data_IF_855773038795
#
_entry.id   IF_855773038795
#
_cell.length_a   1.000
_cell.length_b   1.000
_cell.length_c   1.000
_cell.angle_alpha   90.00
_cell.angle_beta   90.00
_cell.angle_gamma   90.00
#
_symmetry.space_group_name_H-M   'P 1'
#
loop_
_entity.id
_entity.type
_entity.pdbx_description
1 polymer ?
#
# COMPACT_ATOMS: atom_id res chain seq x y z
N UNK A 1 59.68 -39.85 19.48
CA UNK A 1 58.47 -39.90 18.01
C UNK A 1 57.33 -40.54 18.98
N UNK A 2 56.31 -39.92 19.42
CA UNK A 2 55.34 -40.76 20.32
C UNK A 2 54.14 -39.88 19.65
N UNK A 3 53.25 -40.22 18.65
CA UNK A 3 52.43 -39.30 18.37
C UNK A 3 50.76 -39.55 19.22
N UNK A 4 50.42 -38.66 20.04
CA UNK A 4 49.35 -38.58 20.41
C UNK A 4 48.64 -38.28 19.66
N UNK A 5 47.44 -39.01 19.23
CA UNK A 5 45.65 -38.64 18.57
C UNK A 5 45.14 -37.69 19.32
N UNK A 6 44.45 -36.49 19.06
CA UNK A 6 43.62 -36.19 19.85
C UNK A 6 42.34 -35.94 18.79
N UNK A 7 41.31 -37.07 19.04
CA UNK A 7 40.26 -37.34 18.16
C UNK A 7 38.89 -35.34 18.44
N UNK A 8 39.15 -34.73 17.41
CA UNK A 8 37.72 -33.83 17.70
C UNK A 8 36.32 -34.03 17.25
N UNK A 9 35.82 -34.62 18.46
CA UNK A 9 34.05 -34.52 18.69
C UNK A 9 33.43 -33.27 18.19
N UNK A 10 33.25 -33.66 16.44
CA UNK A 10 32.58 -32.54 15.63
C UNK A 10 30.47 -33.06 16.48
N UNK A 11 30.75 -31.54 17.22
CA UNK A 11 29.01 -31.27 17.50
C UNK A 11 28.21 -30.63 16.49
N UNK A 12 27.63 -31.53 15.32
CA UNK A 12 26.86 -30.58 14.79
C UNK A 12 25.46 -30.17 15.64
N UNK A 13 25.22 -28.71 15.60
CA UNK A 13 24.22 -28.19 15.97
C UNK A 13 23.33 -28.13 14.88
N UNK A 14 22.44 -28.94 14.91
CA UNK A 14 21.23 -28.96 14.12
C UNK A 14 20.56 -27.69 14.09
N UNK A 15 20.66 -26.43 13.43
CA UNK A 15 19.81 -25.21 13.50
C UNK A 15 18.80 -25.56 12.85
N UNK A 16 17.70 -26.24 13.78
CA UNK A 16 16.02 -25.77 13.25
C UNK A 16 15.90 -24.75 12.66
N UNK A 17 15.25 -24.37 11.94
CA UNK A 17 14.73 -23.29 11.31
C UNK A 17 13.80 -23.44 11.28
N UNK A 18 13.24 -23.09 12.48
CA UNK A 18 11.56 -23.04 12.90
C UNK A 18 11.28 -21.63 12.42
N UNK A 19 10.81 -21.96 10.91
CA UNK A 19 9.74 -20.76 10.76
C UNK A 19 8.72 -20.32 11.64
N UNK A 20 8.86 -19.36 12.59
CA UNK A 20 7.53 -18.54 13.17
C UNK A 20 6.83 -18.19 11.86
N UNK A 21 5.91 -19.05 12.01
CA UNK A 21 4.25 -18.24 10.93
C UNK A 21 4.02 -17.39 11.93
N UNK A 22 4.70 -16.00 11.31
CA UNK A 22 3.87 -14.22 11.85
C UNK A 22 2.22 -14.47 12.15
N UNK A 23 2.00 -14.94 13.36
CA UNK A 23 0.39 -14.78 13.15
C UNK A 23 0.08 -13.36 13.06
N UNK A 24 -0.52 -12.64 11.78
CA UNK A 24 -1.05 -11.31 11.78
C UNK A 24 -1.84 -10.57 12.58
N UNK A 25 -1.00 -9.63 13.75
CA UNK A 25 -1.86 -9.36 14.37
C UNK A 25 -2.64 -8.49 14.12
N UNK A 26 -3.06 -7.85 12.64
CA UNK A 26 -3.91 -7.27 12.38
C UNK A 26 -5.42 -7.98 12.02
N UNK A 27 -6.18 -7.86 12.13
CA UNK A 27 -7.73 -8.76 12.19
C UNK A 27 -8.58 -7.70 10.93
N UNK A 28 -9.10 -8.33 10.31
CA UNK A 28 -9.52 -8.33 8.95
C UNK A 28 -11.24 -8.66 9.09
N UNK A 29 -11.98 -7.51 9.67
CA UNK A 29 -13.49 -7.50 9.87
C UNK A 29 -14.46 -7.13 8.41
N UNK A 30 -15.77 -8.10 8.07
CA UNK A 30 -16.38 -7.41 7.41
C UNK A 30 -16.98 -5.81 7.95
N UNK A 31 -17.57 -5.22 6.95
CA UNK A 31 -18.44 -3.99 7.53
C UNK A 31 -19.79 -4.49 7.67
N UNK A 32 -20.02 -3.88 9.01
CA UNK A 32 -21.77 -4.41 9.32
C UNK A 32 -22.42 -3.31 8.56
N UNK A 33 -23.91 -3.94 8.60
CA UNK A 33 -25.11 -3.23 7.72
C UNK A 33 -25.01 -1.66 8.38
N UNK A 34 -24.47 -1.32 9.72
CA UNK A 34 -24.61 -0.15 10.62
C UNK A 34 -23.81 1.08 9.95
N UNK A 35 -22.51 0.39 9.96
CA UNK A 35 -20.93 0.65 9.58
C UNK A 35 -21.40 1.31 8.11
N UNK A 36 -21.78 0.65 7.16
CA UNK A 36 -21.92 0.84 5.79
C UNK A 36 -22.93 1.97 5.52
N UNK A 37 -24.10 2.09 6.58
CA UNK A 37 -24.96 3.41 6.69
C UNK A 37 -24.50 4.07 7.18
N UNK A 38 -23.54 3.93 7.92
CA UNK A 38 -23.03 5.34 8.62
C UNK A 38 -21.53 5.99 8.01
N UNK A 39 -21.47 5.07 6.77
CA UNK A 39 -19.89 5.69 5.77
C UNK A 39 -21.02 6.71 4.72
N UNK A 40 -22.55 5.78 4.38
CA UNK A 40 -23.09 6.68 3.29
C UNK A 40 -24.02 7.44 3.79
N UNK A 41 -23.70 7.92 5.15
CA UNK A 41 -24.64 9.16 5.70
C UNK A 41 -23.14 10.14 6.13
N UNK A 42 -22.27 10.29 6.36
CA UNK A 42 -21.06 10.46 6.40
C UNK A 42 -20.56 11.21 4.82
N UNK A 43 -20.84 10.50 3.46
CA UNK A 43 -20.70 10.91 2.53
C UNK A 43 -19.43 10.42 2.12
N UNK A 44 -19.10 9.43 2.82
CA UNK A 44 -17.86 8.79 2.54
C UNK A 44 -17.73 7.22 1.31
N UNK A 45 -19.10 6.96 1.54
CA UNK A 45 -19.31 6.13 0.16
C UNK A 45 -21.09 6.44 -0.27
N UNK A 46 -20.94 5.82 -1.51
CA UNK A 46 -22.44 5.73 -2.05
C UNK A 46 -22.95 4.31 -2.83
N UNK A 47 -24.13 4.61 -3.43
CA UNK A 47 -24.41 3.46 -4.36
C UNK A 47 -24.21 3.68 -5.88
N UNK A 48 -23.24 5.06 -6.28
CA UNK A 48 -22.55 4.92 -7.36
C UNK A 48 -21.11 4.28 -7.30
N UNK A 49 -20.51 4.02 -5.83
CA UNK A 49 -19.09 3.88 -5.48
C UNK A 49 -19.21 2.36 -6.72
N UNK A 50 -17.38 2.83 -6.99
CA UNK A 50 -17.11 1.54 -7.92
C UNK A 50 -17.12 0.07 -7.21
N UNK A 51 -16.79 0.41 -5.72
CA UNK A 51 -16.70 -0.93 -4.88
C UNK A 51 -17.71 -0.58 -3.89
N UNK A 52 -18.68 -1.55 -3.73
CA UNK A 52 -20.00 -1.74 -3.18
C UNK A 52 -19.33 -2.12 -0.99
N UNK A 53 -19.90 -1.85 -0.61
CA UNK A 53 -19.76 -2.02 1.09
C UNK A 53 -19.02 -3.48 1.25
N UNK A 54 -19.99 -3.98 0.81
CA UNK A 54 -20.18 -5.90 1.02
C UNK A 54 -18.69 -6.09 0.21
N UNK A 55 -18.12 -5.42 -0.51
CA UNK A 55 -16.39 -5.81 -1.29
C UNK A 55 -14.98 -4.90 0.16
N UNK A 56 -15.73 -4.12 0.75
CA UNK A 56 -15.03 -3.55 1.68
C UNK A 56 -14.71 -4.43 2.94
N UNK A 57 -13.17 -3.81 3.44
CA UNK A 57 -13.42 -4.73 4.88
C UNK A 57 -12.38 -3.61 6.18
N UNK A 58 -12.88 -3.31 7.17
CA UNK A 58 -11.76 -3.26 8.21
C UNK A 58 -10.54 -3.90 8.48
N UNK A 59 -9.77 -3.34 8.50
CA UNK A 59 -8.53 -3.46 8.99
C UNK A 59 -7.79 -3.18 10.05
N UNK A 60 -8.07 -3.67 11.35
CA UNK A 60 -7.92 -3.34 12.62
C UNK A 60 -6.53 -3.34 12.93
N UNK A 61 -5.54 -2.93 13.04
CA UNK A 61 -3.83 -3.32 13.82
C UNK A 61 -3.52 -2.29 14.55
N UNK A 62 -2.17 -2.92 15.43
CA UNK A 62 -1.51 -2.51 15.95
C UNK A 62 -0.31 -1.33 15.58
N UNK A 63 -0.27 0.19 16.41
CA UNK A 63 0.72 0.69 15.44
C UNK A 63 1.46 1.58 17.25
N UNK A 64 2.38 1.97 16.56
CA UNK A 64 3.26 3.30 17.55
C UNK A 64 3.15 4.70 17.56
N UNK A 65 2.82 5.34 18.09
CA UNK A 65 2.79 6.87 17.96
C UNK A 65 4.53 7.39 18.39
N UNK A 66 4.46 8.49 18.04
CA UNK A 66 5.44 9.34 17.94
C UNK A 66 6.52 8.94 19.23
N UNK A 67 5.52 9.15 20.59
CA UNK A 67 6.88 8.92 21.57
C UNK A 67 6.45 7.19 22.13
N UNK A 68 6.53 6.57 20.68
CA UNK A 68 7.17 4.97 20.73
C UNK A 68 5.94 4.10 21.54
N UNK A 69 4.89 5.10 22.23
CA UNK A 69 3.66 4.21 23.08
C UNK A 69 2.87 3.73 21.95
N UNK A 70 2.48 2.14 21.80
CA UNK A 70 1.43 1.12 21.40
C UNK A 70 0.31 1.77 21.45
N UNK A 71 -0.92 1.53 20.64
CA UNK A 71 -1.86 1.81 20.52
C UNK A 71 -2.37 0.62 19.59
N UNK A 72 -3.70 0.05 19.76
CA UNK A 72 -4.38 -0.97 19.47
C UNK A 72 -5.54 -1.29 18.35
N UNK A 73 -5.71 0.30 18.61
CA UNK A 73 -7.11 0.65 17.77
C UNK A 73 -6.86 1.56 16.41
N UNK A 74 -5.85 1.18 15.78
CA UNK A 74 -5.12 1.66 14.20
C UNK A 74 -6.43 0.56 13.08
N UNK A 75 -6.97 1.82 12.31
CA UNK A 75 -8.19 1.35 11.59
C UNK A 75 -8.26 1.98 10.34
N UNK A 76 -8.14 0.99 9.34
CA UNK A 76 -8.56 1.67 8.13
C UNK A 76 -9.68 0.80 7.25
N UNK A 77 -10.48 1.19 5.75
CA UNK A 77 -11.09 0.70 5.28
C UNK A 77 -10.40 0.49 3.48
N UNK A 78 -10.70 -0.37 3.40
CA UNK A 78 -10.07 -0.91 2.35
C UNK A 78 -10.83 -1.67 1.06
N UNK A 79 -10.18 -2.59 0.02
CA UNK A 79 -11.08 -3.50 -1.02
C UNK A 79 -10.74 -4.69 0.03
N UNK A 80 -11.78 -5.77 -0.04
CA UNK A 80 -11.48 -6.98 0.44
C UNK A 80 -10.00 -7.89 -0.31
N UNK A 81 -9.96 -7.98 -1.47
CA UNK A 81 -8.55 -8.48 -2.55
C UNK A 81 -7.64 -7.73 -1.53
N UNK A 82 -7.33 -6.22 -1.14
CA UNK A 82 -6.25 -5.85 -0.55
C UNK A 82 -5.91 -6.08 0.82
N UNK A 83 -7.11 -6.48 1.90
CA UNK A 83 -6.93 -6.29 3.47
C UNK A 83 -5.96 -6.77 4.02
N UNK A 84 -5.45 -8.03 3.88
CA UNK A 84 -4.74 -8.99 4.03
C UNK A 84 -3.41 -8.05 4.31
N UNK A 85 -2.93 -7.67 3.12
CA UNK A 85 -1.45 -7.08 2.89
C UNK A 85 -1.58 -5.75 3.10
N UNK A 86 -2.82 -5.07 3.66
CA UNK A 86 -2.55 -3.63 4.33
C UNK A 86 -2.41 -4.12 5.78
N UNK A 87 -3.06 -4.85 5.85
CA UNK A 87 -2.51 -5.98 7.53
C UNK A 87 -1.25 -6.08 7.85
N UNK A 88 -0.51 -7.15 7.02
CA UNK A 88 1.08 -7.20 7.03
C UNK A 88 1.82 -5.70 6.53
N UNK A 89 1.13 -4.51 5.73
CA UNK A 89 2.00 -3.77 5.86
C UNK A 89 2.09 -2.72 7.69
N UNK A 90 1.11 -2.64 8.20
CA UNK A 90 0.76 -1.97 9.44
C UNK A 90 1.29 -2.95 10.70
N UNK A 91 1.78 -4.26 10.43
CA UNK A 91 1.95 -5.29 11.54
C UNK A 91 3.75 -4.83 11.11
N UNK A 92 4.10 -5.11 9.63
CA UNK A 92 5.88 -4.69 9.27
C UNK A 92 6.29 -3.18 9.96
N UNK A 93 4.70 -2.23 10.07
CA UNK A 93 5.35 -0.74 10.62
C UNK A 93 5.45 -0.94 12.43
N UNK A 94 4.42 -1.30 12.73
CA UNK A 94 5.05 -1.81 13.95
C UNK A 94 5.73 -2.18 14.40
N UNK A 95 6.49 -3.40 14.35
CA UNK A 95 7.62 -4.24 13.82
C UNK A 95 8.87 -3.31 14.18
N UNK A 96 8.65 -2.42 12.67
CA UNK A 96 10.17 -1.57 12.73
C UNK A 96 9.84 -0.29 13.77
N UNK A 97 9.19 -0.56 14.67
CA UNK A 97 8.46 1.52 14.79
C UNK A 97 8.63 2.36 14.34
N UNK A 98 7.86 2.17 13.32
CA UNK A 98 7.57 3.79 12.41
C UNK A 98 6.62 4.28 13.13
N UNK A 99 6.52 5.67 13.70
CA UNK A 99 5.49 6.11 14.24
C UNK A 99 4.46 6.86 13.65
N UNK A 100 3.29 6.40 13.83
CA UNK A 100 1.82 6.57 13.33
C UNK A 100 1.29 7.12 13.87
N UNK A 101 0.94 8.89 13.53
CA UNK A 101 0.09 9.82 14.37
C UNK A 101 -1.43 9.24 15.32
N UNK A 102 -2.01 8.82 13.67
CA UNK A 102 -2.96 7.76 14.17
C UNK A 102 -3.59 7.36 13.03
N UNK A 103 -4.56 6.43 12.81
CA UNK A 103 -5.16 5.78 11.91
C UNK A 103 -6.49 5.49 12.29
N UNK A 104 -7.37 6.54 11.62
CA UNK A 104 -8.97 5.82 12.15
C UNK A 104 -9.87 6.52 10.80
N UNK A 105 -11.13 5.48 10.25
CA UNK A 105 -11.69 5.40 9.02
C UNK A 105 -12.10 7.27 9.02
N UNK A 106 -12.28 7.47 8.12
CA UNK A 106 -12.22 8.75 7.04
C UNK A 106 -13.85 9.63 7.91
N UNK A 107 -15.05 8.61 7.61
CA UNK A 107 -16.32 8.92 8.71
C UNK A 107 -16.22 9.78 9.52
N UNK A 108 -15.17 9.66 10.09
CA UNK A 108 -15.36 10.51 11.56
C UNK A 108 -15.22 12.15 11.17
N UNK A 109 -14.95 12.30 10.16
CA UNK A 109 -14.53 13.33 9.59
C UNK A 109 -15.58 14.33 8.28
N UNK A 110 -16.39 13.47 8.42
CA UNK A 110 -17.39 13.12 7.38
C UNK A 110 -17.29 13.29 5.79
N UNK A 111 -15.82 12.85 6.00
CA UNK A 111 -15.57 12.48 4.31
C UNK A 111 -14.26 13.38 4.03
N UNK A 112 -14.78 14.38 4.95
CA UNK A 112 -13.36 15.85 4.63
C UNK A 112 -12.05 15.68 4.58
N UNK A 113 -11.40 15.71 3.49
CA UNK A 113 -9.75 14.67 3.55
C UNK A 113 -8.83 16.13 3.95
N UNK A 114 -9.41 17.75 3.97
CA UNK A 114 -8.82 18.64 4.50
C UNK A 114 -8.71 18.47 6.19
N UNK A 115 -9.70 17.91 6.48
CA UNK A 115 -9.71 18.03 7.90
C UNK A 115 -8.88 16.86 8.84
N UNK A 116 -9.25 15.66 7.74
CA UNK A 116 -8.39 14.25 7.85
C UNK A 116 -7.42 14.31 8.08
N UNK A 117 -6.38 15.41 7.26
CA UNK A 117 -4.86 15.75 6.67
C UNK A 117 -4.51 16.89 8.05
N UNK A 118 -5.27 17.91 8.50
CA UNK A 118 -5.00 18.73 9.33
C UNK A 118 -4.91 17.77 10.93
N UNK A 119 -5.73 17.18 10.70
CA UNK A 119 -5.30 16.07 11.99
C UNK A 119 -4.72 15.27 11.80
N UNK A 120 -4.28 14.87 11.20
CA UNK A 120 -2.58 14.29 10.77
C UNK A 120 -2.99 12.81 10.74
N UNK A 121 -4.59 12.09 10.40
CA UNK A 121 -4.75 11.18 10.55
C UNK A 121 -4.41 10.20 8.67
N UNK A 122 -3.75 8.77 9.30
CA UNK A 122 -3.62 8.04 8.08
C UNK A 122 -4.79 7.49 7.66
N UNK A 123 -5.74 7.58 6.39
CA UNK A 123 -6.51 7.18 5.69
C UNK A 123 -6.37 6.36 4.61
N UNK A 124 -7.30 5.47 4.34
CA UNK A 124 -7.86 4.86 2.93
C UNK A 124 -8.90 5.24 2.09
N UNK A 125 -9.82 4.33 2.31
CA UNK A 125 -11.43 4.41 1.39
C UNK A 125 -12.22 5.57 1.99
N UNK A 126 -12.27 6.37 0.91
CA UNK A 126 -13.02 7.36 0.79
C UNK A 126 -13.54 7.99 -0.41
N UNK A 127 -15.08 7.70 -1.06
CA UNK A 127 -15.87 7.58 -2.23
C UNK A 127 -15.72 9.30 -2.52
N UNK A 128 -14.84 9.76 -3.46
CA UNK A 128 -14.48 10.97 -4.14
C UNK A 128 -13.91 11.07 -5.38
N UNK A 129 -14.08 11.94 -6.01
CA UNK A 129 -13.46 12.68 -7.35
C UNK A 129 -11.91 12.95 -6.92
N UNK A 130 -10.64 12.61 -7.65
CA UNK A 130 -9.68 13.77 -7.58
C UNK A 130 -10.00 14.92 -7.31
N UNK A 131 -9.40 15.32 -6.40
CA UNK A 131 -9.60 17.43 -5.91
C UNK A 131 -9.43 17.89 -7.80
N UNK A 132 -10.39 18.81 -8.27
CA UNK A 132 -10.57 19.75 -9.20
C UNK A 132 -10.55 18.72 -10.38
N UNK A 133 -10.72 17.35 -10.52
CA UNK A 133 -11.07 16.66 -11.50
C UNK A 133 -12.20 16.04 -11.72
N UNK A 134 -12.95 15.50 -12.80
CA UNK A 134 -14.12 14.32 -13.04
C UNK A 134 -13.27 12.95 -12.55
N UNK A 135 -11.86 12.74 -12.37
CA UNK A 135 -11.95 11.17 -12.51
C UNK A 135 -12.06 11.00 -10.78
N UNK A 136 -12.25 9.78 -10.24
CA UNK A 136 -12.51 9.21 -9.06
C UNK A 136 -10.92 9.25 -8.72
N UNK A 137 -10.78 8.94 -7.83
CA UNK A 137 -9.11 9.07 -7.01
C UNK A 137 -9.25 7.39 -6.50
N UNK A 138 -7.72 6.67 -6.38
CA UNK A 138 -7.65 5.36 -6.08
C UNK A 138 -8.01 4.82 -4.66
N UNK A 139 -8.43 6.03 -3.38
CA UNK A 139 -9.02 6.03 -2.67
C UNK A 139 -10.37 5.54 -2.71
N UNK A 140 -11.43 5.61 -3.76
CA UNK A 140 -12.85 5.50 -3.91
C UNK A 140 -12.94 3.77 -3.93
N UNK A 141 -11.63 3.24 -4.37
CA UNK A 141 -11.50 1.94 -4.29
C UNK A 141 -11.33 0.93 -3.40
N UNK A 142 -10.98 1.76 -2.36
CA UNK A 142 -10.03 1.41 -1.34
C UNK A 142 -8.97 1.07 -1.76
N UNK A 143 -8.35 1.20 -2.56
CA UNK A 143 -6.91 1.05 -2.96
C UNK A 143 -5.34 1.81 -2.94
N UNK A 144 -6.04 2.93 -2.12
CA UNK A 144 -4.82 3.65 -1.80
C UNK A 144 -5.00 3.68 -0.22
N UNK A 145 -3.56 4.19 0.47
CA UNK A 145 -3.51 5.11 1.69
C UNK A 145 -2.73 6.17 1.58
N UNK A 146 -3.21 7.27 2.57
CA UNK A 146 -2.04 8.46 3.00
C UNK A 146 -1.97 8.19 4.49
N UNK A 147 -0.50 8.32 4.35
CA UNK A 147 0.28 8.26 5.18
C UNK A 147 0.91 9.05 6.17
N UNK A 148 0.29 9.72 7.38
CA UNK A 148 1.06 10.37 8.67
C UNK A 148 1.21 12.38 7.54
N UNK A 149 -0.33 12.36 6.96
CA UNK A 149 -0.52 13.55 6.25
C UNK A 149 0.57 14.75 6.53
N UNK A 150 0.66 14.76 8.17
CA UNK A 150 1.85 16.35 8.16
C UNK A 150 3.35 16.21 8.20
N UNK A 151 3.71 15.11 7.85
CA UNK A 151 4.93 14.85 8.25
C UNK A 151 5.21 13.78 6.40
N UNK A 152 4.65 14.07 5.80
CA UNK A 152 4.70 13.45 4.56
C UNK A 152 3.24 14.16 3.74
N UNK A 153 3.49 15.65 3.78
CA UNK A 153 2.84 16.68 3.11
C UNK A 153 2.00 15.84 1.51
N UNK A 154 1.14 16.52 1.03
CA UNK A 154 0.62 17.11 -0.61
C UNK A 154 1.25 18.86 -0.73
N UNK A 155 1.80 18.61 -2.11
CA UNK A 155 2.79 19.65 -2.18
C UNK A 155 1.75 20.01 -3.72
N UNK A 156 2.35 21.24 -3.70
CA UNK A 156 1.54 21.95 -5.13
C UNK A 156 2.37 23.19 -5.86
N UNK A 157 2.34 23.29 -6.74
CA UNK A 157 2.99 24.45 -7.51
C UNK A 157 2.45 24.98 -8.27
N UNK A 158 1.96 26.12 -8.03
CA UNK A 158 1.34 27.19 -9.17
C UNK A 158 2.07 27.76 -9.99
N UNK A 159 2.32 28.35 -10.96
CA UNK A 159 2.27 28.82 -12.18
C UNK A 159 3.52 29.79 -12.04
N UNK A 160 3.40 30.60 -10.98
CA UNK A 160 4.41 31.13 -10.59
C UNK A 160 5.79 31.37 -9.73
N UNK A 161 5.50 30.11 -9.19
CA UNK A 161 6.19 29.47 -8.69
C UNK A 161 6.04 28.86 -7.34
N UNK A 162 4.90 29.46 -6.59
CA UNK A 162 4.66 29.50 -5.33
C UNK A 162 4.57 27.98 -4.96
N UNK A 163 5.22 26.95 -3.70
CA UNK A 163 4.69 26.27 -3.66
C UNK A 163 3.74 26.08 -2.57
N UNK A 164 2.93 25.02 -2.34
CA UNK A 164 1.45 25.08 -1.20
C UNK A 164 1.71 23.58 -0.65
N UNK A 165 1.43 23.29 0.48
CA UNK A 165 1.86 22.29 1.38
C UNK A 165 0.59 22.58 1.71
N UNK A 166 0.03 20.93 1.72
CA UNK A 166 -1.48 20.72 2.59
C UNK A 166 -1.05 19.33 4.02
N UNK A 167 -1.34 18.96 4.99
CA UNK A 167 -1.46 20.35 5.87
C UNK A 167 -0.47 21.56 5.64
N UNK A 168 -0.90 22.76 5.58
CA UNK A 168 0.22 23.91 6.01
C UNK A 168 1.45 23.64 6.74
N UNK A 169 0.90 22.80 7.95
CA UNK A 169 2.20 22.75 9.02
C UNK A 169 2.92 21.41 8.57
N UNK A 170 2.97 20.97 7.50
CA UNK A 170 3.37 19.79 7.15
C UNK A 170 4.77 20.76 6.02
N UNK A 171 4.93 21.96 5.58
CA UNK A 171 6.24 22.82 5.36
C UNK A 171 7.28 22.48 6.14
N UNK A 172 7.04 22.21 7.75
CA UNK A 172 8.20 21.46 8.07
C UNK A 172 9.09 20.72 7.85
N UNK A 173 8.20 19.94 7.18
CA UNK A 173 9.12 18.47 6.97
C UNK A 173 8.85 18.64 4.75
N UNK A 174 9.36 20.04 4.53
CA UNK A 174 10.00 20.13 3.17
C UNK A 174 11.15 19.92 2.93
N UNK A 175 11.87 19.51 3.67
CA UNK A 175 13.20 18.66 3.87
C UNK A 175 13.23 17.36 4.08
N UNK A 176 13.74 16.75 2.98
CA UNK A 176 13.27 15.24 2.97
C UNK A 176 14.55 14.33 3.57
N UNK A 177 15.28 14.57 3.77
CA UNK A 177 16.52 14.38 4.88
C UNK A 177 16.16 13.57 5.99
N UNK A 178 16.26 12.37 6.15
CA UNK A 178 16.44 11.49 7.12
C UNK A 178 17.44 11.91 8.19
N UNK A 179 18.91 11.81 7.51
CA UNK A 179 19.97 12.25 8.18
C UNK A 179 20.08 13.65 8.08
N UNK A 180 19.96 14.78 9.25
CA UNK A 180 20.43 15.92 9.28
C UNK A 180 21.28 16.22 10.13
N UNK A 181 23.16 16.79 9.90
CA UNK A 181 23.91 17.07 10.41
C UNK A 181 23.35 18.03 11.70
N UNK A 182 23.86 17.35 13.28
CA UNK A 182 23.43 18.11 14.46
C UNK A 182 21.92 17.82 14.88
N UNK A 183 21.06 17.36 14.07
CA UNK A 183 20.04 17.48 14.52
C UNK A 183 19.36 15.78 14.89
N UNK A 184 18.20 15.09 15.51
CA UNK A 184 17.58 14.00 15.60
C UNK A 184 16.65 13.60 14.01
N UNK A 185 17.27 11.89 13.81
CA UNK A 185 16.49 11.90 12.59
C UNK A 185 15.33 12.11 12.46
N UNK A 186 15.09 12.51 11.19
CA UNK A 186 13.29 12.66 10.85
C UNK A 186 12.40 11.02 11.20
N UNK A 187 11.35 11.05 11.65
CA UNK A 187 10.93 10.42 11.82
C UNK A 187 9.42 10.55 11.23
N UNK A 188 8.57 9.14 10.71
CA UNK A 188 7.70 9.34 9.86
C UNK A 188 7.28 9.33 8.30
N UNK A 189 8.74 9.44 7.87
CA UNK A 189 8.59 9.99 6.76
C UNK A 189 8.61 8.91 5.88
N UNK A 190 7.54 8.97 4.82
CA UNK A 190 7.04 7.71 3.53
C UNK A 190 8.06 7.51 3.19
N UNK A 191 9.45 7.64 2.79
CA UNK A 191 10.75 7.42 2.24
C UNK A 191 11.04 5.90 3.03
N UNK A 192 11.00 5.77 4.19
CA UNK A 192 11.76 4.99 4.89
C UNK A 192 10.64 3.44 4.45
N UNK A 193 9.36 3.63 4.19
CA UNK A 193 8.48 2.46 4.38
C UNK A 193 8.39 2.04 2.86
N UNK A 194 9.03 2.64 1.44
CA UNK A 194 8.16 2.20 0.16
C UNK A 194 8.59 1.00 -0.32
N UNK A 195 9.60 0.63 0.18
CA UNK A 195 9.80 -0.78 0.00
C UNK A 195 8.62 -1.85 0.72
N UNK A 196 8.48 -1.88 1.84
CA UNK A 196 7.11 -2.19 2.85
C UNK A 196 6.29 -2.33 1.94
N UNK A 197 5.49 -0.78 1.45
CA UNK A 197 3.86 -0.91 0.98
C UNK A 197 4.06 -1.58 -0.85
N UNK A 198 5.35 -1.05 -0.97
CA UNK A 198 5.63 -1.87 -2.54
C UNK A 198 5.26 -3.73 -2.36
N UNK A 199 6.18 -4.12 -1.74
CA UNK A 199 6.05 -5.67 -1.27
C UNK A 199 4.52 -5.89 -0.35
N UNK A 200 3.84 -5.18 -0.46
CA UNK A 200 2.13 -5.96 0.03
C UNK A 200 1.56 -5.22 -1.06
N UNK A 201 2.07 -4.64 -2.56
CA UNK A 201 1.34 -4.61 -3.51
C UNK A 201 0.96 -2.50 -4.09
N UNK A 202 1.74 -1.85 -2.85
CA UNK A 202 0.87 -0.70 -2.95
C UNK A 202 2.49 0.62 -3.52
N UNK A 203 2.95 -0.32 -5.02
CA UNK A 203 4.15 0.18 -5.53
C UNK A 203 4.31 1.16 -6.20
N UNK A 204 2.70 2.26 -6.32
CA UNK A 204 3.17 4.30 -6.92
C UNK A 204 2.76 4.34 -5.61
N UNK A 205 3.95 5.33 -5.13
CA UNK A 205 4.36 6.37 -4.26
C UNK A 205 3.81 7.76 -5.02
N UNK A 206 3.07 8.60 -4.89
CA UNK A 206 3.29 9.97 -4.75
C UNK A 206 4.17 10.77 -4.56
N UNK A 207 5.07 10.52 -3.78
CA UNK A 207 6.32 11.33 -3.47
C UNK A 207 6.98 11.50 -4.81
N UNK A 208 7.15 10.37 -5.56
CA UNK A 208 7.88 10.25 -7.17
C UNK A 208 7.12 10.67 -8.07
N UNK A 209 6.00 11.70 -8.16
CA UNK A 209 5.27 12.36 -9.55
C UNK A 209 5.83 13.38 -9.23
N UNK A 210 5.70 14.16 -10.69
CA UNK A 210 6.94 15.72 -10.47
C UNK A 210 5.66 17.09 -10.36
N UNK A 211 4.10 16.95 -10.51
CA UNK A 211 3.13 17.81 -10.10
C UNK A 211 1.69 17.01 -9.95
N UNK A 212 1.21 17.71 -8.84
CA UNK A 212 1.27 17.34 -7.43
C UNK A 212 2.59 16.22 -6.73
N UNK A 213 2.93 16.63 -5.88
CA UNK A 213 3.90 16.06 -5.38
C UNK A 213 3.11 15.08 -3.48
N UNK A 214 2.67 14.05 -3.93
CA UNK A 214 1.78 13.93 -2.87
C UNK A 214 2.66 12.42 -2.17
N UNK A 215 3.53 13.07 -1.05
CA UNK A 215 4.10 12.21 -0.42
C UNK A 215 3.44 11.40 0.87
N UNK A 216 2.25 11.52 1.02
CA UNK A 216 1.32 10.45 1.91
C UNK A 216 0.59 9.59 1.26
N UNK A 217 0.78 9.70 -0.28
CA UNK A 217 -0.40 8.52 -0.95
C UNK A 217 0.73 7.41 -1.38
N UNK A 218 -0.46 6.39 -1.73
CA UNK A 218 0.52 5.21 -1.93
C UNK A 218 -0.90 4.31 -2.42
N UNK A 219 -0.44 3.95 -3.41
CA UNK A 219 -1.61 3.30 -4.51
C UNK A 219 -1.56 1.46 -5.34
N UNK A 220 -2.27 1.64 -5.71
CA UNK A 220 -2.32 0.73 -7.01
C UNK A 220 -2.38 1.22 -8.11
N UNK A 221 -1.80 0.49 -9.54
CA UNK A 221 -2.37 0.98 -10.52
C UNK A 221 -3.73 1.16 -11.02
N UNK A 222 -4.86 2.47 -11.29
CA UNK A 222 -5.59 2.55 -11.94
C UNK A 222 -6.21 1.67 -12.89
N UNK A 223 -5.83 0.81 -13.58
CA UNK A 223 -6.13 -0.26 -14.36
C UNK A 223 -6.23 -1.18 -13.60
N UNK A 224 -5.51 -1.84 -12.40
CA UNK A 224 -5.85 -2.72 -11.52
C UNK A 224 -6.69 -2.27 -10.53
N UNK A 225 -7.17 -1.60 -9.57
CA UNK A 225 -8.20 -1.00 -9.10
C UNK A 225 -9.36 -1.06 -9.79
N UNK A 226 -9.23 -1.00 -11.39
CA UNK A 226 -10.83 -1.05 -12.32
C UNK A 226 -11.12 -2.01 -12.50
N UNK A 227 -10.34 -2.73 -12.74
CA UNK A 227 -10.30 -4.44 -12.66
C UNK A 227 -10.98 -5.25 -11.77
N UNK A 228 -10.21 -5.12 -10.72
CA UNK A 228 -10.68 -5.75 -8.97
C UNK A 228 -12.00 -5.78 -8.82
N UNK A 229 -12.24 -4.09 -9.02
CA UNK A 229 -13.82 -3.43 -9.29
C UNK A 229 -14.91 -4.33 -9.65
N UNK A 230 -14.61 -4.67 -11.04
CA UNK A 230 -15.48 -5.53 -11.59
C UNK A 230 -15.06 -7.29 -11.31
N UNK A 231 -13.87 -8.10 -10.63
CA UNK A 231 -14.12 -8.97 -10.27
C UNK A 231 -14.73 -9.54 -9.65
N UNK A 232 -14.98 -11.05 -9.26
CA UNK A 232 -15.77 -11.08 -8.00
C UNK A 232 -14.82 -11.44 -6.70
N UNK A 233 -15.30 -11.14 -5.41
CA UNK A 233 -13.92 -11.23 -4.32
C UNK A 233 -12.92 -12.36 -5.03
N UNK A 234 -13.05 -13.60 -5.02
CA UNK A 234 -12.00 -14.46 -5.08
C UNK A 234 -11.41 -14.29 -6.12
N UNK A 235 -11.79 -13.81 -7.23
CA UNK A 235 -11.04 -13.35 -8.79
C UNK A 235 -9.65 -12.26 -8.12
N UNK A 236 -10.52 -11.59 -7.67
CA UNK A 236 -9.99 -9.98 -7.13
C UNK A 236 -8.76 -10.19 -6.24
N UNK A 237 -8.93 -11.22 -5.29
CA UNK A 237 -7.75 -11.76 -3.88
C UNK A 237 -6.84 -12.67 -4.82
N UNK A 238 -7.49 -13.55 -5.87
CA UNK A 238 -6.57 -14.26 -6.53
C UNK A 238 -5.65 -13.40 -7.24
N UNK A 239 -5.85 -12.62 -8.43
CA UNK A 239 -5.28 -11.55 -9.31
C UNK A 239 -4.34 -10.70 -8.14
N UNK A 240 -4.94 -9.94 -6.80
CA UNK A 240 -3.92 -9.34 -6.14
C UNK A 240 -2.72 -10.55 -5.41
N UNK A 241 -3.15 -11.19 -4.91
CA UNK A 241 -2.19 -12.45 -4.61
C UNK A 241 -0.75 -12.80 -5.92
N UNK A 242 -1.10 -12.65 -7.32
CA UNK A 242 -0.10 -13.30 -8.12
C UNK A 242 0.25 -12.04 -8.27
N UNK A 243 -0.17 -10.62 -8.46
CA UNK A 243 0.58 -9.26 -8.45
C UNK A 243 1.64 -9.30 -7.29
N UNK A 244 1.11 -9.44 -5.84
CA UNK A 244 2.72 -9.42 -4.94
C UNK A 244 3.41 -10.44 -4.85
N UNK A 245 2.65 -11.77 -5.67
CA UNK A 245 3.75 -12.63 -5.90
C UNK A 245 4.95 -12.45 -7.01
N UNK A 246 4.39 -11.91 -8.00
CA UNK A 246 4.96 -11.90 -9.29
C UNK A 246 6.17 -10.29 -9.18
N UNK A 247 5.65 -9.33 -8.02
CA UNK A 247 6.80 -8.49 -7.53
C UNK A 247 7.89 -9.16 -6.74
N UNK A 248 7.65 -9.82 -5.75
CA UNK A 248 8.41 -10.81 -5.10
C UNK A 248 9.40 -11.49 -5.75
N UNK A 249 8.81 -11.80 -7.32
CA UNK A 249 9.70 -12.66 -7.65
C UNK A 249 10.94 -11.79 -8.51
N UNK A 250 10.49 -10.49 -9.06
CA UNK A 250 11.24 -9.56 -9.99
C UNK A 250 12.10 -9.12 -8.67
N UNK A 251 11.79 -8.57 -8.09
CA UNK A 251 12.94 -7.91 -6.80
C UNK A 251 14.30 -9.07 -6.75
N UNK A 252 13.89 -10.09 -6.75
CA UNK A 252 14.76 -11.03 -6.32
C UNK A 252 15.88 -11.45 -7.36
N UNK A 253 15.14 -11.26 -8.68
CA UNK A 253 15.71 -10.99 -10.11
C UNK A 253 16.45 -10.73 -10.48
N UNK A 254 16.10 -8.75 -10.19
CA UNK A 254 16.45 -7.47 -10.68
C UNK A 254 16.81 -6.97 -9.61
N UNK A 255 17.53 -7.29 -8.69
CA UNK A 255 17.65 -6.32 -7.07
C UNK A 255 18.62 -4.63 -7.79
N UNK A 256 19.31 -4.57 -8.72
CA UNK A 256 19.68 -3.64 -8.90
C UNK A 256 18.19 -2.53 -9.82
N UNK A 257 17.90 -3.55 -10.87
CA UNK A 257 16.21 -2.56 -11.10
C UNK A 257 15.49 -1.95 -10.22
N UNK A 258 15.57 -2.68 -9.11
CA UNK A 258 14.57 -2.92 -8.31
C UNK A 258 14.86 -1.45 -6.43
N UNK A 259 16.31 -1.85 -6.81
CA UNK A 259 16.74 -0.61 -6.19
C UNK A 259 16.89 1.27 -6.53
N UNK A 260 16.25 1.38 -7.82
CA UNK A 260 16.24 2.33 -8.36
C UNK A 260 14.39 2.50 -9.19
N UNK A 261 13.75 1.35 -8.29
CA UNK A 261 12.21 1.86 -8.52
C UNK A 261 11.92 1.19 -10.32
N UNK A 262 12.77 0.99 -10.78
CA UNK A 262 12.38 0.99 -12.42
C UNK A 262 12.51 -0.90 -13.10
N UNK A 263 11.04 -1.31 -12.26
CA UNK A 263 10.51 -2.36 -12.72
C UNK A 263 8.60 -2.20 -12.95
N UNK A 264 8.48 -2.75 -13.78
CA UNK A 264 6.70 -2.80 -14.91
C UNK A 264 6.05 -3.52 -13.90
N UNK A 265 4.43 -3.37 -13.82
CA UNK A 265 3.31 -3.04 -12.65
C UNK A 265 3.37 -4.89 -14.09
N UNK A 266 2.83 -5.64 -12.98
CA UNK A 266 2.45 -7.34 -13.39
C UNK A 266 1.22 -6.79 -14.16
N UNK A 267 0.13 -6.13 -14.29
CA UNK A 267 -0.66 -5.23 -15.19
C UNK A 267 0.02 -5.32 -16.70
N UNK A 268 0.75 -4.77 -16.90
CA UNK A 268 1.61 -4.60 -17.96
C UNK A 268 2.22 -6.42 -18.40
N UNK A 269 2.84 -6.98 -17.52
CA UNK A 269 3.03 -8.53 -18.19
C UNK A 269 1.57 -9.12 -18.44
N UNK A 270 0.32 -8.92 -17.85
CA UNK A 270 -0.84 -9.55 -18.41
C UNK A 270 -0.98 -8.82 -19.66
N UNK A 271 -1.07 -7.55 -19.64
CA UNK A 271 -1.73 -6.37 -21.02
C UNK A 271 -0.60 -7.42 -22.31
N UNK A 272 0.68 -7.54 -22.25
CA UNK A 272 1.88 -8.08 -22.68
C UNK A 272 0.89 -9.26 -23.52
N UNK A 273 0.97 -10.40 -22.42
CA UNK A 273 0.40 -11.59 -23.19
C UNK A 273 -0.98 -11.61 -23.46
N UNK A 274 -2.11 -10.95 -23.03
CA UNK A 274 -3.40 -10.31 -24.10
C UNK A 274 -2.84 -10.02 -25.01
N UNK A 275 -1.87 -9.02 -25.75
CA UNK A 275 -2.11 -8.31 -26.59
C UNK A 275 -3.19 -7.07 -26.39
N UNK A 276 -3.57 -6.45 -25.23
CA UNK A 276 -4.36 -5.98 -24.81
C UNK A 276 -3.18 -4.28 -23.78
N UNK A 277 -3.80 -3.62 -24.74
CA UNK A 277 -3.94 -1.95 -24.18
C UNK A 277 -4.13 -1.42 -22.66
N UNK A 278 -5.40 -2.54 -22.39
CA UNK A 278 -6.24 -2.17 -21.19
C UNK A 278 -6.66 -3.13 -20.57
N UNK A 279 -6.17 -3.69 -19.10
CA UNK A 279 -6.15 -5.12 -18.48
C UNK A 279 -8.21 -5.16 -18.26
N UNK A 280 -8.58 -3.50 -17.61
CA UNK A 280 -10.38 -3.96 -17.08
C UNK A 280 -11.14 -4.00 -18.42
N UNK A 281 -10.25 -3.22 -19.51
CA UNK A 281 -11.14 -3.48 -21.01
C UNK A 281 -10.92 -4.96 -21.36
N UNK A 282 -9.74 -5.31 -21.18
CA UNK A 282 -9.98 -7.14 -21.49
C UNK A 282 -10.84 -8.15 -20.29
N UNK A 283 -10.69 -7.94 -19.55
CA UNK A 283 -11.48 -8.17 -18.29
C UNK A 283 -12.56 -8.18 -18.77
N UNK A 284 -13.49 -7.47 -18.77
CA UNK A 284 -15.23 -6.50 -19.35
C UNK A 284 -15.25 -7.35 -20.62
N UNK A 285 -14.49 -7.48 -21.30
CA UNK A 285 -15.03 -8.66 -23.04
C UNK A 285 -14.71 -9.68 -22.81
N UNK A 286 -13.81 -10.72 -22.15
CA UNK A 286 -13.39 -11.61 -22.04
C UNK A 286 -12.89 -11.78 -20.81
N UNK A 287 -13.67 -11.78 -19.12
CA UNK A 287 -13.24 -12.65 -17.90
C UNK A 287 -12.45 -13.66 -17.74
N UNK A 288 -12.95 -14.83 -18.86
CA UNK A 288 -12.35 -16.07 -18.98
C UNK A 288 -11.02 -15.83 -19.22
N UNK A 289 -10.66 -15.14 -20.59
CA UNK A 289 -9.28 -15.56 -20.82
C UNK A 289 -8.27 -14.49 -19.79
N UNK A 290 -8.78 -13.36 -19.33
CA UNK A 290 -8.03 -12.62 -18.28
C UNK A 290 -7.70 -13.61 -17.30
N UNK A 291 -8.76 -14.40 -16.73
CA UNK A 291 -8.68 -15.49 -15.47
C UNK A 291 -7.41 -16.80 -15.70
N UNK A 292 -7.38 -17.12 -17.01
CA UNK A 292 -6.52 -17.99 -17.59
C UNK A 292 -5.07 -17.53 -17.79
N UNK A 293 -4.88 -16.67 -18.15
CA UNK A 293 -3.61 -15.74 -17.69
C UNK A 293 -2.92 -15.46 -16.41
N UNK A 294 -4.16 -14.66 -15.36
CA UNK A 294 -3.40 -15.27 -14.17
C UNK A 294 -3.18 -16.20 -12.98
N UNK A 295 -4.44 -17.68 -13.96
CA UNK A 295 -3.81 -18.64 -13.33
C UNK A 295 -2.50 -19.15 -13.65
N UNK A 296 -2.22 -18.70 -14.78
CA UNK A 296 -0.43 -19.33 -15.22
C UNK A 296 0.34 -18.29 -14.47
N UNK A 297 1.32 -19.58 -13.72
CA UNK A 297 2.52 -18.63 -12.59
C UNK A 297 3.48 -18.17 -13.43
N UNK A 298 3.86 -17.19 -13.71
CA UNK A 298 5.01 -16.41 -14.58
C UNK A 298 6.46 -16.63 -13.87
N UNK A 299 7.23 -17.86 -14.16
CA UNK A 299 8.07 -18.38 -14.24
C UNK A 299 9.34 -17.95 -14.19
N UNK A 300 9.02 -16.74 -14.92
CA UNK A 300 10.32 -15.65 -15.39
C UNK A 300 9.80 -14.60 -16.70
N UNK A 301 10.10 -13.57 -15.73
CA UNK A 301 9.39 -12.32 -16.90
C UNK A 301 10.66 -11.39 -17.55
N UNK A 302 10.98 -10.96 -18.24
CA UNK A 302 11.70 -10.33 -18.98
C UNK A 302 11.17 -9.25 -18.98
N UNK A 303 10.28 -8.96 -18.88
CA UNK A 303 9.09 -7.49 -18.56
C UNK A 303 9.52 -7.13 -17.34
N UNK A 304 9.68 -7.45 -16.02
CA UNK A 304 9.77 -7.18 -14.83
C UNK A 304 10.98 -5.72 -14.56
N UNK A 305 11.62 -5.34 -15.60
CA UNK A 305 12.77 -4.51 -15.50
C UNK A 305 12.17 -3.13 -17.11
N UNK A 306 11.93 -2.07 -16.68
CA UNK A 306 11.48 -0.94 -17.19
C UNK A 306 12.68 -0.55 -18.20
N UNK A 307 12.37 -1.44 -19.15
CA UNK A 307 13.54 -0.76 -20.28
C UNK A 307 13.83 1.04 -20.51
#
# INVERSE_FOLDING_TARGET
MIQKSTSYLFLLFSTICGATFSVNAAQINSLSTSECQAMTKAGVMSSSAPVSCQRLKKVTFNYRDFTGKAHTNGQLVVMDAVAPYVGNIFDALYQQGFPIHKAVPIEIYGGNDVQSMTANNTSAFNYRPVAGTGSLSLHAYGAAIDLNPLQNPFVTFSGNGNVKFSPVQGTQYANRAIYRFGKPDSRGMAEVVIDTFARNGFQYWGGFWDSPIDYQHFQLSKDMAITMSEMTPSQAALFFKRYVGWYDSCSRMYPSAYQHYKFNDYTEYLKSKLSAKSLHLAYSANPQQVMNAINQQPIRSDICVKR
#
